data_IF_352798793733
#
_entry.id   IF_352798793733
#
_cell.length_a   1.000
_cell.length_b   1.000
_cell.length_c   1.000
_cell.angle_alpha   90.00
_cell.angle_beta   90.00
_cell.angle_gamma   90.00
#
_symmetry.space_group_name_H-M   'P 1'
#
loop_
_entity.id
_entity.type
_entity.pdbx_description
1 polymer ?
#
# COMPACT_ATOMS: atom_id res chain seq x y z
N UNK A 1 24.47 -4.63 -39.81
CA UNK A 1 23.68 -5.02 -38.81
C UNK A 1 24.46 -4.76 -37.66
N UNK A 2 24.63 -4.16 -36.94
CA UNK A 2 25.69 -3.58 -35.69
C UNK A 2 24.71 -4.19 -34.28
N UNK A 3 24.83 -5.94 -34.10
CA UNK A 3 24.93 -6.30 -32.54
C UNK A 3 25.65 -6.04 -32.09
N UNK A 4 25.94 -4.49 -31.24
CA UNK A 4 26.22 -4.28 -30.07
C UNK A 4 25.78 -5.06 -29.16
N UNK A 5 25.57 -6.12 -28.65
CA UNK A 5 25.46 -7.05 -27.66
C UNK A 5 26.61 -5.62 -26.54
N UNK A 6 25.97 -5.54 -25.32
CA UNK A 6 26.69 -4.64 -24.44
C UNK A 6 27.61 -5.84 -23.29
N UNK A 7 28.70 -5.67 -23.69
CA UNK A 7 29.74 -6.49 -22.98
C UNK A 7 29.05 -6.93 -21.38
N UNK A 8 28.80 -7.74 -21.41
CA UNK A 8 28.66 -8.30 -20.08
C UNK A 8 29.47 -8.58 -19.56
N UNK A 9 29.60 -7.23 -18.59
CA UNK A 9 31.37 -7.66 -17.88
C UNK A 9 31.25 -9.13 -17.06
N UNK A 10 32.18 -10.22 -17.08
CA UNK A 10 32.27 -11.09 -16.99
C UNK A 10 33.84 -10.92 -16.06
N UNK A 11 33.56 -11.70 -14.59
CA UNK A 11 34.64 -12.03 -13.76
C UNK A 11 35.18 -13.67 -13.68
N UNK A 12 36.66 -13.34 -13.50
CA UNK A 12 37.29 -14.76 -13.17
C UNK A 12 37.21 -14.75 -11.59
N UNK A 13 37.18 -16.30 -11.13
CA UNK A 13 37.57 -16.04 -9.56
C UNK A 13 38.70 -15.16 -8.99
N UNK A 14 39.86 -15.28 -10.01
CA UNK A 14 40.99 -14.34 -9.92
C UNK A 14 40.97 -13.22 -9.69
N UNK A 15 39.87 -12.01 -10.42
CA UNK A 15 39.08 -10.64 -10.54
C UNK A 15 38.49 -10.31 -9.65
N UNK A 16 37.46 -11.40 -8.94
CA UNK A 16 36.50 -11.34 -7.73
C UNK A 16 37.44 -11.16 -6.66
N UNK A 17 38.40 -12.12 -6.55
CA UNK A 17 39.24 -12.15 -5.57
C UNK A 17 40.05 -10.75 -5.23
N UNK A 18 40.52 -10.33 -6.41
CA UNK A 18 41.05 -8.63 -6.52
C UNK A 18 40.34 -7.87 -6.31
N UNK A 19 38.91 -7.84 -6.23
CA UNK A 19 37.92 -7.18 -6.07
C UNK A 19 37.71 -6.87 -4.27
N UNK A 20 37.14 -8.30 -4.11
CA UNK A 20 37.24 -8.42 -2.65
C UNK A 20 38.55 -7.69 -1.41
N UNK A 21 39.55 -8.05 -2.17
CA UNK A 21 40.95 -7.71 -1.38
C UNK A 21 40.98 -9.50 -0.38
N UNK A 22 40.05 -10.79 -0.88
CA UNK A 22 40.18 -11.53 -0.39
C UNK A 22 41.35 -12.67 -0.98
N UNK A 23 41.51 -13.99 -0.21
CA UNK A 23 42.30 -14.95 -1.00
C UNK A 23 41.71 -15.61 -1.95
N UNK A 24 41.95 -16.07 -2.74
CA UNK A 24 41.58 -16.68 -4.16
C UNK A 24 41.03 -17.74 -3.67
N UNK A 25 42.03 -18.72 -2.78
CA UNK A 25 41.15 -20.13 -2.09
C UNK A 25 40.43 -19.77 -0.76
N UNK A 26 39.97 -18.76 -0.63
CA UNK A 26 39.19 -18.31 0.63
C UNK A 26 37.80 -18.33 -0.28
N UNK A 27 37.88 -17.61 -1.62
CA UNK A 27 36.65 -17.41 -2.75
C UNK A 27 36.38 -19.20 -3.03
N UNK A 28 37.44 -19.91 -3.28
CA UNK A 28 37.25 -21.09 -3.86
C UNK A 28 36.53 -22.32 -2.76
N UNK A 29 37.11 -22.12 -2.15
CA UNK A 29 35.85 -22.71 -0.67
C UNK A 29 34.39 -22.04 -0.68
N UNK A 30 34.34 -20.83 -0.71
CA UNK A 30 33.00 -20.60 -0.79
C UNK A 30 32.38 -20.70 -2.35
N UNK A 31 32.71 -20.69 -3.28
CA UNK A 31 32.28 -21.22 -4.24
C UNK A 31 31.54 -22.52 -4.08
N UNK A 32 32.48 -23.00 -3.52
CA UNK A 32 32.35 -24.71 -3.60
C UNK A 32 30.78 -24.90 -2.42
N UNK A 33 31.24 -24.38 -1.31
CA UNK A 33 30.32 -24.62 -0.13
C UNK A 33 29.06 -23.74 -0.90
N UNK A 34 28.79 -22.86 -1.86
CA UNK A 34 27.84 -22.08 -2.03
C UNK A 34 27.31 -22.25 -3.83
N UNK A 35 27.55 -23.15 -4.22
CA UNK A 35 27.88 -23.42 -5.56
C UNK A 35 26.39 -23.44 -6.15
N UNK A 36 25.01 -24.15 -5.60
CA UNK A 36 23.71 -23.60 -5.74
C UNK A 36 23.17 -22.31 -6.31
N UNK A 37 24.02 -21.58 -5.68
CA UNK A 37 23.57 -20.00 -5.45
C UNK A 37 24.09 -18.63 -6.19
N UNK A 38 24.96 -19.58 -6.94
CA UNK A 38 26.39 -18.61 -7.56
C UNK A 38 26.20 -18.56 -9.45
N UNK A 39 25.61 -17.30 -9.75
CA UNK A 39 25.15 -17.14 -11.07
C UNK A 39 26.64 -17.64 -12.05
N UNK A 40 26.82 -18.19 -12.56
CA UNK A 40 27.50 -18.54 -13.98
C UNK A 40 26.77 -18.04 -15.19
N UNK A 41 28.38 -17.58 -16.24
CA UNK A 41 28.14 -17.53 -17.71
C UNK A 41 27.56 -19.11 -17.85
N UNK A 42 26.92 -19.07 -18.95
CA UNK A 42 26.24 -20.15 -19.80
C UNK A 42 27.92 -20.46 -20.40
N UNK A 43 27.99 -21.92 -21.01
CA UNK A 43 29.19 -21.82 -21.71
C UNK A 43 30.72 -21.77 -21.27
N UNK A 44 30.20 -21.12 -19.89
CA UNK A 44 31.73 -21.93 -19.21
C UNK A 44 32.02 -23.00 -18.28
N UNK A 45 33.40 -23.77 -18.51
CA UNK A 45 33.20 -24.68 -17.46
C UNK A 45 34.71 -25.01 -16.89
N UNK A 46 34.91 -25.17 -15.91
CA UNK A 46 35.98 -25.95 -15.12
C UNK A 46 37.39 -24.50 -15.22
N UNK A 47 38.23 -24.40 -15.81
CA UNK A 47 39.35 -23.05 -15.50
C UNK A 47 38.90 -22.13 -16.21
N UNK A 48 37.72 -21.85 -16.83
CA UNK A 48 37.65 -20.98 -18.00
C UNK A 48 36.16 -20.48 -17.38
N UNK A 49 35.96 -21.12 -16.16
CA UNK A 49 34.85 -20.95 -15.25
C UNK A 49 34.21 -19.21 -15.13
N UNK A 50 33.19 -18.28 -15.52
CA UNK A 50 33.27 -17.04 -15.53
C UNK A 50 31.81 -16.78 -14.70
N UNK A 51 32.25 -15.66 -13.95
CA UNK A 51 30.70 -15.63 -13.01
C UNK A 51 30.40 -13.77 -13.46
N UNK A 52 28.96 -13.55 -13.69
CA UNK A 52 28.64 -12.86 -14.39
C UNK A 52 28.37 -11.49 -12.69
N UNK A 53 27.67 -10.21 -13.14
CA UNK A 53 28.16 -8.88 -11.88
C UNK A 53 27.36 -9.62 -10.39
N UNK A 54 26.22 -10.16 -10.99
CA UNK A 54 25.52 -10.38 -10.17
C UNK A 54 25.90 -11.41 -9.14
N UNK A 55 26.89 -12.32 -10.07
CA UNK A 55 27.44 -13.29 -8.60
C UNK A 55 28.88 -12.35 -8.03
N UNK A 56 29.18 -11.36 -8.29
CA UNK A 56 30.20 -10.49 -7.63
C UNK A 56 29.64 -9.74 -6.51
N UNK A 57 28.43 -9.52 -6.53
CA UNK A 57 27.26 -9.49 -5.34
C UNK A 57 27.40 -10.11 -4.18
N UNK A 58 26.97 -11.16 -5.12
CA UNK A 58 26.55 -12.78 -4.06
C UNK A 58 27.56 -12.79 -3.18
N UNK A 59 28.95 -12.83 -3.71
CA UNK A 59 30.30 -13.03 -3.50
C UNK A 59 30.76 -12.03 -2.12
N UNK A 60 29.85 -10.72 -2.14
CA UNK A 60 30.51 -9.62 -1.35
C UNK A 60 29.61 -9.59 -0.57
N UNK A 61 28.36 -10.39 -0.33
CA UNK A 61 27.44 -10.72 0.90
C UNK A 61 28.11 -11.92 1.79
N UNK A 62 28.57 -12.49 0.77
CA UNK A 62 29.10 -14.05 1.50
C UNK A 62 30.52 -13.57 2.74
N UNK A 63 31.44 -12.66 1.83
CA UNK A 63 32.50 -11.94 2.44
C UNK A 63 32.03 -11.31 3.79
N UNK A 64 30.90 -10.37 3.60
CA UNK A 64 30.62 -9.13 4.71
C UNK A 64 30.03 -10.37 6.01
N UNK A 65 29.26 -11.31 5.56
CA UNK A 65 28.62 -12.46 6.06
C UNK A 65 28.96 -13.11 7.10
N UNK A 66 30.45 -13.90 6.69
CA UNK A 66 32.13 -14.18 7.27
C UNK A 66 32.62 -13.72 7.77
N UNK A 67 32.77 -12.03 7.55
CA UNK A 67 33.56 -11.52 8.71
C UNK A 67 32.78 -11.21 9.96
N UNK A 68 31.06 -10.99 9.57
CA UNK A 68 30.39 -10.81 11.27
C UNK A 68 30.16 -12.79 11.48
N UNK A 69 31.24 -13.84 11.23
CA UNK A 69 31.05 -14.92 11.66
C UNK A 69 29.85 -15.27 11.84
N UNK A 70 29.25 -14.91 10.77
CA UNK A 70 27.32 -15.99 10.61
C UNK A 70 27.62 -17.29 10.69
N UNK A 71 26.66 -18.37 10.75
CA UNK A 71 26.61 -19.70 10.11
C UNK A 71 26.37 -20.01 8.93
N UNK A 72 26.85 -20.66 8.01
CA UNK A 72 26.56 -21.45 6.99
C UNK A 72 25.14 -21.33 6.39
N UNK A 73 24.39 -21.85 7.52
CA UNK A 73 22.88 -21.75 7.05
C UNK A 73 22.11 -20.43 6.95
N UNK A 74 22.17 -19.55 7.58
CA UNK A 74 21.89 -18.41 7.69
C UNK A 74 22.82 -17.76 6.21
N UNK A 75 23.75 -17.55 5.89
CA UNK A 75 24.59 -17.45 4.63
C UNK A 75 23.40 -17.81 3.74
N UNK A 76 23.23 -19.03 3.44
CA UNK A 76 22.22 -19.93 2.36
C UNK A 76 20.68 -19.46 2.45
N UNK A 77 20.15 -19.29 3.84
CA UNK A 77 18.96 -18.26 3.82
C UNK A 77 18.96 -17.05 2.48
N UNK A 78 19.89 -16.23 3.43
CA UNK A 78 20.31 -14.46 2.91
C UNK A 78 20.04 -15.12 0.99
N UNK A 79 21.11 -16.19 0.61
CA UNK A 79 21.51 -16.25 -0.19
C UNK A 79 20.30 -16.65 -1.38
N UNK A 80 18.90 -17.69 -0.77
CA UNK A 80 17.74 -18.04 -1.07
C UNK A 80 16.78 -16.67 -1.85
N UNK A 81 17.12 -15.64 -1.16
CA UNK A 81 15.95 -14.81 -0.84
C UNK A 81 16.67 -13.82 -1.53
N UNK A 82 17.91 -13.45 -2.29
CA UNK A 82 18.85 -12.75 -3.25
C UNK A 82 18.44 -13.39 -4.46
N UNK A 83 18.15 -14.55 -4.63
CA UNK A 83 18.00 -15.15 -6.07
C UNK A 83 16.61 -15.05 -7.18
N UNK A 84 16.82 -14.25 -7.86
CA UNK A 84 15.88 -13.90 -8.68
C UNK A 84 15.48 -15.07 -10.06
N UNK A 85 16.33 -15.74 -10.26
CA UNK A 85 16.74 -16.87 -11.01
C UNK A 85 17.78 -18.03 -10.87
N UNK A 86 17.39 -19.20 -10.39
CA UNK A 86 18.45 -20.59 -10.44
C UNK A 86 18.69 -21.08 -11.43
N UNK A 87 19.64 -21.09 -11.95
CA UNK A 87 20.80 -21.25 -13.04
C UNK A 87 20.90 -22.86 -12.70
N UNK A 88 20.09 -23.89 -13.26
CA UNK A 88 20.46 -24.91 -13.16
C UNK A 88 21.54 -25.21 -14.82
N UNK A 89 22.67 -26.27 -13.88
CA UNK A 89 23.74 -26.42 -15.00
C UNK A 89 22.56 -27.69 -15.76
N UNK A 90 22.49 -27.78 -17.20
CA UNK A 90 21.72 -28.37 -17.51
C UNK A 90 22.69 -29.83 -17.52
N UNK A 91 22.11 -30.79 -16.33
CA UNK A 91 22.62 -31.99 -16.30
C UNK A 91 21.74 -32.58 -17.40
N UNK A 92 22.92 -33.19 -18.40
CA UNK A 92 22.70 -34.38 -19.87
C UNK A 92 21.75 -35.62 -18.71
N UNK A 93 21.61 -35.79 -17.45
CA UNK A 93 21.17 -37.35 -17.24
C UNK A 93 19.55 -36.32 -16.29
N UNK A 94 19.10 -37.61 -16.71
CA UNK A 94 17.52 -37.70 -16.13
C UNK A 94 17.65 -37.69 -14.62
N UNK A 95 17.94 -36.69 -13.89
CA UNK A 95 17.56 -37.24 -12.38
C UNK A 95 16.12 -36.87 -12.17
N UNK A 96 15.64 -37.92 -11.63
CA UNK A 96 14.07 -37.53 -10.95
C UNK A 96 14.09 -36.84 -10.00
N UNK A 97 15.10 -35.73 -9.59
CA UNK A 97 15.01 -34.86 -8.42
C UNK A 97 14.67 -33.47 -9.23
N UNK A 98 15.06 -33.28 -10.36
CA UNK A 98 14.90 -32.40 -11.10
C UNK A 98 13.43 -32.26 -11.20
N UNK A 99 12.90 -33.56 -12.08
CA UNK A 99 11.74 -33.21 -12.17
C UNK A 99 10.79 -33.10 -10.82
N UNK A 100 11.25 -33.45 -9.76
CA UNK A 100 10.43 -33.59 -8.61
C UNK A 100 9.73 -32.14 -8.13
N UNK A 101 11.70 -31.67 -8.12
CA UNK A 101 11.32 -29.64 -8.03
C UNK A 101 10.63 -29.39 -9.23
N UNK A 102 10.72 -29.55 -10.11
CA UNK A 102 9.57 -28.71 -10.95
C UNK A 102 8.16 -28.98 -10.84
N UNK A 103 8.33 -29.96 -10.44
CA UNK A 103 6.31 -30.96 -10.28
C UNK A 103 6.39 -30.05 -9.26
N UNK A 104 6.87 -29.83 -7.98
CA UNK A 104 7.01 -28.97 -7.13
C UNK A 104 6.34 -27.34 -7.05
N UNK A 105 7.57 -26.96 -7.85
CA UNK A 105 7.30 -25.59 -8.27
C UNK A 105 5.82 -25.68 -9.24
N UNK A 106 5.85 -26.50 -10.14
CA UNK A 106 4.07 -26.04 -10.84
C UNK A 106 2.74 -26.37 -10.23
N UNK A 107 3.43 -26.77 -9.25
CA UNK A 107 1.60 -27.42 -8.47
C UNK A 107 1.93 -25.89 -7.24
N UNK A 108 2.69 -25.66 -6.84
CA UNK A 108 3.27 -24.31 -6.06
C UNK A 108 2.59 -23.09 -7.04
N UNK A 109 2.76 -22.94 -8.44
CA UNK A 109 2.54 -21.85 -9.22
C UNK A 109 0.91 -22.06 -9.45
N UNK A 110 0.55 -23.09 -9.11
CA UNK A 110 -1.10 -23.41 -9.14
C UNK A 110 -1.64 -22.34 -8.37
N UNK A 111 -1.35 -23.10 -7.31
CA UNK A 111 -1.99 -22.62 -6.06
C UNK A 111 -1.41 -20.97 -5.83
N UNK A 112 -0.89 -20.51 -6.21
CA UNK A 112 -0.53 -19.05 -6.00
C UNK A 112 -1.51 -18.42 -7.26
N UNK A 113 -2.17 -18.88 -8.49
CA UNK A 113 -2.34 -18.53 -9.42
C UNK A 113 -4.27 -18.25 -8.61
N UNK A 114 -4.78 -19.56 -8.24
CA UNK A 114 -5.52 -19.88 -7.88
C UNK A 114 -6.06 -19.22 -6.61
N UNK A 115 -5.33 -18.68 -5.33
CA UNK A 115 -5.26 -17.56 -4.55
C UNK A 115 -4.83 -16.19 -5.20
N UNK A 116 -4.10 -15.79 -6.33
CA UNK A 116 -4.24 -14.64 -6.98
C UNK A 116 -5.69 -14.20 -7.58
N UNK A 117 -6.03 -15.28 -8.12
CA UNK A 117 -7.89 -15.13 -8.95
C UNK A 117 -8.78 -14.70 -7.76
N UNK A 118 -8.58 -15.56 -6.39
CA UNK A 118 -9.20 -15.35 -5.47
C UNK A 118 -9.18 -13.37 -4.40
N UNK A 119 -7.57 -13.53 -4.55
CA UNK A 119 -7.52 -12.31 -3.78
C UNK A 119 -7.89 -11.19 -4.64
N UNK A 120 -8.10 -10.93 -6.01
CA UNK A 120 -8.48 -10.06 -7.26
C UNK A 120 -10.07 -10.33 -7.22
N UNK A 121 -11.24 -10.95 -7.11
CA UNK A 121 -11.65 -11.04 -6.94
C UNK A 121 -12.48 -10.31 -5.44
N UNK A 122 -11.97 -10.62 -4.42
CA UNK A 122 -11.67 -10.17 -3.00
C UNK A 122 -11.57 -8.66 -3.35
N UNK A 123 -10.02 -7.94 -4.15
CA UNK A 123 -10.46 -6.83 -4.34
C UNK A 123 -11.59 -5.85 -5.35
N UNK A 124 -12.31 -6.56 -6.18
CA UNK A 124 -12.85 -5.90 -6.57
C UNK A 124 -14.42 -5.77 -6.21
N UNK A 125 -14.51 -6.59 -4.73
CA UNK A 125 -15.91 -6.55 -4.02
C UNK A 125 -15.50 -5.25 -3.28
N UNK A 126 -14.71 -5.77 -2.95
CA UNK A 126 -13.75 -4.27 -1.77
C UNK A 126 -14.20 -2.92 -2.04
N UNK A 127 -13.51 -2.67 -3.97
CA UNK A 127 -14.04 -1.45 -4.66
C UNK A 127 -15.45 -1.29 -4.27
N UNK A 128 -15.85 -2.18 -5.08
CA UNK A 128 -17.50 -1.97 -5.01
C UNK A 128 -17.82 -1.44 -3.83
N UNK A 129 -17.68 -2.10 -3.02
CA UNK A 129 -18.27 -1.84 -1.14
C UNK A 129 -17.81 -0.39 -1.18
N UNK A 130 -16.71 0.45 -1.74
CA UNK A 130 -16.02 1.26 -1.42
C UNK A 130 -16.52 2.21 -1.99
N UNK A 131 -17.36 2.10 -3.37
CA UNK A 131 -18.49 3.20 -3.94
C UNK A 131 -19.43 3.36 -3.54
N UNK A 132 -19.90 1.86 -3.16
CA UNK A 132 -21.16 2.24 -2.44
C UNK A 132 -21.53 3.06 -0.98
N UNK A 133 -20.59 2.76 -0.13
CA UNK A 133 -19.86 4.08 0.72
C UNK A 133 -20.35 5.24 0.69
N UNK A 134 -19.05 5.46 -0.61
CA UNK A 134 -19.11 7.07 -1.00
C UNK A 134 -20.94 7.27 -1.64
N UNK A 135 -21.90 6.51 -2.30
CA UNK A 135 -22.93 7.27 -2.71
C UNK A 135 -23.96 7.29 -1.28
N UNK A 136 -23.83 6.09 -0.45
CA UNK A 136 -24.78 6.23 0.44
C UNK A 136 -23.90 7.57 1.43
N UNK A 137 -22.72 7.74 2.07
CA UNK A 137 -22.16 9.11 2.75
C UNK A 137 -22.67 10.40 1.73
N UNK A 138 -22.93 10.30 0.56
CA UNK A 138 -22.94 11.88 -0.56
C UNK A 138 -24.73 12.00 -0.50
N UNK A 139 -25.50 10.55 0.02
CA UNK A 139 -27.11 10.85 0.37
C UNK A 139 -27.46 11.17 1.21
N UNK A 140 -26.91 11.15 2.65
CA UNK A 140 -26.63 11.23 4.34
C UNK A 140 -26.65 12.92 3.89
N UNK A 141 -25.27 13.54 3.52
CA UNK A 141 -25.10 14.92 3.42
C UNK A 141 -25.85 15.26 2.97
N UNK A 142 -26.54 14.98 1.62
CA UNK A 142 -27.67 16.26 1.20
C UNK A 142 -29.17 15.74 2.23
N UNK A 143 -29.32 14.95 2.29
CA UNK A 143 -30.45 14.89 3.31
C UNK A 143 -30.23 15.74 5.04
N UNK A 144 -29.06 15.64 4.89
CA UNK A 144 -28.79 16.84 6.36
C UNK A 144 -28.67 18.17 6.02
N UNK A 145 -28.30 18.36 4.99
CA UNK A 145 -28.48 20.02 4.07
C UNK A 145 -30.13 20.02 4.18
N UNK A 146 -30.60 19.42 3.30
CA UNK A 146 -32.37 19.23 3.16
C UNK A 146 -32.95 19.98 4.67
N UNK A 147 -32.61 19.10 5.41
CA UNK A 147 -33.15 18.72 6.77
C UNK A 147 -32.99 20.46 7.20
N UNK A 148 -31.28 21.12 7.59
CA UNK A 148 -30.94 21.64 7.85
C UNK A 148 -31.54 23.03 7.06
N UNK A 149 -32.07 23.37 5.70
CA UNK A 149 -32.85 24.27 5.44
C UNK A 149 -34.03 24.18 6.15
N UNK A 150 -34.60 23.01 6.15
CA UNK A 150 -36.17 22.84 6.91
C UNK A 150 -36.26 23.38 8.29
N UNK A 151 -35.03 22.83 8.99
CA UNK A 151 -35.18 24.13 10.26
C UNK A 151 -35.13 25.35 10.57
N UNK A 152 -34.08 26.02 9.46
CA UNK A 152 -34.07 27.46 9.50
C UNK A 152 -35.03 27.92 9.05
N UNK A 153 -35.75 27.12 7.82
CA UNK A 153 -37.31 27.68 7.70
C UNK A 153 -38.07 28.05 8.34
N UNK A 154 -38.09 26.42 9.62
CA UNK A 154 -39.14 26.63 10.49
C UNK A 154 -38.80 28.08 11.69
N UNK A 155 -37.31 28.40 12.33
CA UNK A 155 -37.01 28.86 13.04
C UNK A 155 -37.67 30.00 12.33
N UNK A 156 -36.82 30.25 11.27
CA UNK A 156 -37.48 32.24 10.18
C UNK A 156 -39.27 32.49 10.31
N UNK A 157 -39.77 31.65 10.08
CA UNK A 157 -41.05 31.68 10.09
C UNK A 157 -41.68 31.89 11.74
N UNK A 158 -40.93 30.91 12.75
CA UNK A 158 -41.35 31.11 14.13
C UNK A 158 -40.82 32.15 14.83
N UNK A 159 -39.75 32.91 14.26
CA UNK A 159 -39.44 34.24 15.03
C UNK A 159 -40.35 35.23 14.01
N UNK A 160 -40.81 35.40 13.15
CA UNK A 160 -41.66 36.58 12.04
C UNK A 160 -42.93 36.64 13.20
N UNK A 161 -43.54 35.54 13.69
CA UNK A 161 -44.55 35.02 14.40
C UNK A 161 -44.55 35.62 15.56
N UNK A 162 -43.43 35.25 15.99
CA UNK A 162 -42.92 36.09 17.96
C UNK A 162 -43.24 37.92 17.25
N UNK A 163 -42.41 37.63 16.31
CA UNK A 163 -42.48 39.33 16.10
C UNK A 163 -43.64 39.99 16.02
N UNK A 164 -44.35 39.52 15.50
CA UNK A 164 -45.79 39.84 14.90
C UNK A 164 -47.04 39.68 16.60
N UNK A 165 -46.78 38.89 17.27
CA UNK A 165 -47.38 38.93 18.40
C UNK A 165 -46.50 39.76 19.67
N UNK A 166 -45.84 39.88 19.19
CA UNK A 166 -44.96 41.26 20.31
C UNK A 166 -45.58 42.50 19.56
N UNK A 167 -46.03 42.59 18.59
CA UNK A 167 -46.23 44.07 17.95
C UNK A 167 -48.02 44.35 18.24
N UNK A 168 -48.47 42.90 18.27
CA UNK A 168 -50.16 43.64 18.77
C UNK A 168 -49.86 43.10 19.97
N UNK A 169 -48.99 42.93 21.05
CA UNK A 169 -49.11 43.46 22.22
C UNK A 169 -48.98 44.69 22.33
N UNK A 170 -47.78 45.24 21.95
CA UNK A 170 -47.34 46.34 21.78
C UNK A 170 -48.50 47.56 21.32
N UNK A 171 -49.62 47.73 20.46
CA UNK A 171 -50.71 48.21 20.04
C UNK A 171 -51.35 47.63 20.84
N UNK A 172 -51.88 46.44 21.64
CA UNK A 172 -52.60 46.75 22.47
C UNK A 172 -52.77 47.35 23.86
N UNK A 173 -51.08 47.38 24.19
CA UNK A 173 -51.27 47.96 25.09
C UNK A 173 -51.40 49.46 25.11
N UNK A 174 -51.05 49.84 24.35
CA UNK A 174 -51.08 51.21 23.79
C UNK A 174 -52.35 51.79 23.75
N UNK A 175 -53.31 51.33 23.25
CA UNK A 175 -55.02 51.26 23.03
C UNK A 175 -55.62 50.72 24.63
N UNK A 176 -55.07 50.07 25.45
CA UNK A 176 -55.31 50.22 26.97
C UNK A 176 -55.13 51.48 27.79
N UNK A 177 -53.98 51.87 27.55
CA UNK A 177 -53.53 52.96 27.82
C UNK A 177 -54.09 54.58 27.55
N UNK A 178 -54.45 54.49 26.44
CA UNK A 178 -54.95 55.46 25.78
C UNK A 178 -56.63 55.38 26.37
N UNK A 179 -56.94 54.96 26.45
CA UNK A 179 -58.55 54.24 26.73
C UNK A 179 -59.14 54.58 28.20
N UNK A 180 -57.72 54.24 28.93
CA UNK A 180 -57.54 54.77 30.59
C UNK A 180 -57.43 55.69 30.87
N UNK A 181 -56.58 56.79 29.94
CA UNK A 181 -56.50 58.29 29.92
C UNK A 181 -57.99 58.89 30.00
N UNK A 182 -58.52 58.34 28.89
CA UNK A 182 -60.08 59.33 28.62
C UNK A 182 -60.50 59.09 29.89
N UNK A 183 -60.43 57.55 29.70
CA UNK A 183 -61.82 57.46 31.63
C UNK A 183 -61.26 58.21 32.64
N UNK A 184 -60.10 58.90 32.94
CA UNK A 184 -59.41 59.00 33.65
C UNK A 184 -59.74 60.54 33.99
N UNK A 185 -59.88 61.35 32.50
CA UNK A 185 -60.16 62.74 32.13
C UNK A 185 -61.71 62.91 32.08
N UNK A 186 -62.74 61.82 31.55
CA UNK A 186 -64.22 62.29 31.84
C UNK A 186 -64.50 62.13 33.07
N UNK A 187 -63.91 61.34 34.26
CA UNK A 187 -64.38 61.08 35.45
C UNK A 187 -63.80 61.85 36.45
N UNK A 188 -62.85 62.90 35.93
CA UNK A 188 -62.71 64.23 36.67
C UNK A 188 -63.41 65.80 35.90
N UNK A 189 -63.94 65.39 34.46
CA UNK A 189 -64.39 66.74 34.14
C UNK A 189 -66.07 66.30 33.93
N UNK A 190 -66.79 65.26 34.69
CA UNK A 190 -68.27 65.52 35.11
C UNK A 190 -68.17 65.01 36.77
N UNK A 191 -67.23 65.09 36.98
CA UNK A 191 -67.21 65.66 38.81
C UNK A 191 -67.71 66.51 39.48
N UNK A 192 -67.83 67.83 38.27
CA UNK A 192 -68.42 68.94 38.65
C UNK A 192 -69.82 69.43 38.74
#
# INVERSE_FOLDING_TARGET
>A
MDREEPYKKTYSLADIARILGRPRTTLQAWRDQFKPYLPTVAGTRGRTLRYEKEALELFRLIADMKDVQEPPEVIEQMLKQNIDYIVVEEVEEDDGITKSIIQTMYEGMNKIVIHFEEQKAMNMELLKRIDNLEQTNQTLLDKVDEQQKTIDGKINNRDQQLLEVVREIQETKKIIASTQQEKSWFTRLFKK
#
